data_IF_927920307337
#
_entry.id   IF_927920307337
#
_cell.length_a   1.000
_cell.length_b   1.000
_cell.length_c   1.000
_cell.angle_alpha   90.00
_cell.angle_beta   90.00
_cell.angle_gamma   90.00
#
_symmetry.space_group_name_H-M   'P 1'
#
loop_
_entity.id
_entity.type
_entity.pdbx_description
1 polymer ?
#
# COMPACT_ATOMS: atom_id res chain seq x y z
N UNK A 1 -17.96 21.70 -50.40
CA UNK A 1 -18.53 20.74 -48.67
C UNK A 1 -18.93 18.75 -49.53
N UNK A 2 -20.37 19.48 -50.37
CA UNK A 2 -20.40 18.20 -50.69
C UNK A 2 -19.78 17.29 -51.83
N UNK A 3 -19.04 18.18 -52.74
CA UNK A 3 -18.31 17.74 -53.98
C UNK A 3 -17.14 17.23 -53.29
N UNK A 4 -16.21 17.50 -52.01
CA UNK A 4 -14.99 17.49 -51.36
C UNK A 4 -15.78 16.10 -50.45
N UNK A 5 -16.87 15.71 -50.08
CA UNK A 5 -17.06 14.17 -49.59
C UNK A 5 -17.34 13.12 -50.57
N UNK A 6 -18.10 13.33 -51.82
CA UNK A 6 -17.99 12.56 -53.18
C UNK A 6 -16.57 12.45 -53.69
N UNK A 7 -15.58 12.88 -52.90
CA UNK A 7 -14.29 12.62 -53.84
C UNK A 7 -13.58 12.12 -52.61
N UNK A 8 -14.04 11.91 -51.44
CA UNK A 8 -13.23 11.52 -50.24
C UNK A 8 -14.19 9.69 -49.89
N UNK A 9 -15.75 10.42 -50.23
CA UNK A 9 -16.12 8.48 -50.38
C UNK A 9 -15.63 7.75 -51.25
N UNK A 10 -15.62 8.67 -52.54
CA UNK A 10 -14.74 7.81 -53.44
C UNK A 10 -13.56 7.11 -53.49
N UNK A 11 -12.95 7.88 -52.73
CA UNK A 11 -11.49 7.24 -52.68
C UNK A 11 -11.72 6.26 -51.10
N UNK A 12 -12.52 6.63 -50.36
CA UNK A 12 -12.29 5.57 -48.96
C UNK A 12 -12.80 4.23 -49.99
N UNK A 13 -13.30 4.44 -50.91
CA UNK A 13 -13.99 2.61 -51.51
C UNK A 13 -13.03 2.15 -51.84
N UNK A 14 -12.00 2.68 -52.34
CA UNK A 14 -10.93 2.15 -53.05
C UNK A 14 -10.21 0.73 -52.24
N UNK A 15 -9.76 0.03 -53.11
CA UNK A 15 -9.60 -1.80 -51.95
C UNK A 15 -8.50 -1.79 -51.62
N UNK A 16 -7.47 -0.73 -52.13
CA UNK A 16 -6.11 -0.92 -51.88
C UNK A 16 -5.56 0.30 -50.52
N UNK A 17 -6.71 0.80 -49.64
CA UNK A 17 -6.57 1.63 -48.86
C UNK A 17 -5.97 1.13 -47.72
N UNK A 18 -4.64 1.57 -47.00
CA UNK A 18 -4.29 1.37 -45.88
C UNK A 18 -5.34 1.40 -44.50
N UNK A 19 -5.09 1.16 -43.07
CA UNK A 19 -5.86 0.89 -42.29
C UNK A 19 -5.97 2.78 -41.64
N UNK A 20 -4.59 2.98 -41.91
CA UNK A 20 -4.44 4.45 -41.76
C UNK A 20 -4.82 5.60 -42.06
N UNK A 21 -4.90 5.33 -43.67
CA UNK A 21 -5.87 6.05 -44.71
C UNK A 21 -7.28 6.30 -44.23
N UNK A 22 -7.97 4.83 -44.26
CA UNK A 22 -9.14 4.60 -44.07
C UNK A 22 -9.41 5.54 -42.83
N UNK A 23 -8.80 5.55 -41.80
CA UNK A 23 -8.68 6.68 -39.98
C UNK A 23 -9.13 7.84 -40.53
N UNK A 24 -8.14 8.06 -41.55
CA UNK A 24 -7.88 9.68 -41.93
C UNK A 24 -8.97 10.10 -42.55
N UNK A 25 -9.49 9.14 -43.91
CA UNK A 25 -10.65 9.76 -44.33
C UNK A 25 -11.84 9.68 -43.37
N UNK A 26 -12.03 8.96 -42.64
CA UNK A 26 -13.27 9.20 -41.70
C UNK A 26 -13.09 9.79 -40.81
N UNK A 27 -11.93 10.31 -40.46
CA UNK A 27 -11.85 11.76 -39.72
C UNK A 27 -12.25 12.81 -40.31
N UNK A 28 -11.64 12.84 -41.87
CA UNK A 28 -12.28 13.98 -42.67
C UNK A 28 -13.35 13.89 -42.44
N UNK A 29 -14.44 12.75 -42.92
CA UNK A 29 -15.80 12.85 -43.27
C UNK A 29 -16.32 13.68 -41.68
N UNK A 30 -16.14 13.30 -40.72
CA UNK A 30 -16.16 13.52 -39.25
C UNK A 30 -16.15 15.31 -38.81
N UNK A 31 -15.29 15.31 -39.60
CA UNK A 31 -15.05 16.96 -39.40
C UNK A 31 -15.55 17.93 -40.85
N UNK A 32 -15.98 17.14 -41.99
CA UNK A 32 -17.21 17.86 -42.53
C UNK A 32 -18.45 17.98 -41.93
N UNK A 33 -18.89 17.04 -40.85
CA UNK A 33 -19.98 17.54 -40.24
C UNK A 33 -20.78 16.11 -39.86
N UNK A 34 -20.33 15.29 -40.81
CA UNK A 34 -20.92 13.78 -40.91
C UNK A 34 -21.00 13.04 -39.60
N UNK A 35 -21.98 12.65 -39.01
CA UNK A 35 -22.12 11.36 -38.14
C UNK A 35 -21.09 9.92 -37.98
N UNK A 36 -20.97 9.30 -36.98
CA UNK A 36 -20.44 7.88 -36.75
C UNK A 36 -21.01 7.30 -37.63
N UNK A 37 -22.71 7.31 -37.59
CA UNK A 37 -23.55 6.28 -38.03
C UNK A 37 -23.70 6.79 -39.84
N UNK A 38 -23.79 8.49 -39.94
CA UNK A 38 -23.71 8.62 -41.52
C UNK A 38 -22.28 7.88 -42.22
N UNK A 39 -21.40 8.01 -41.94
CA UNK A 39 -19.82 7.90 -42.05
C UNK A 39 -20.30 5.73 -42.52
N UNK A 40 -20.84 5.48 -41.45
CA UNK A 40 -20.87 4.01 -42.00
C UNK A 40 -21.91 3.26 -43.04
N UNK A 41 -23.33 4.67 -42.84
CA UNK A 41 -24.04 4.11 -44.27
C UNK A 41 -23.29 4.57 -45.53
N UNK A 42 -22.74 5.88 -45.42
CA UNK A 42 -22.08 6.04 -46.82
C UNK A 42 -20.59 5.41 -47.10
N UNK A 43 -20.06 4.60 -46.34
CA UNK A 43 -18.85 3.88 -46.81
C UNK A 43 -19.23 2.39 -46.59
N UNK A 44 -20.25 2.05 -46.19
CA UNK A 44 -20.38 0.71 -46.09
C UNK A 44 -19.92 -0.26 -45.12
N UNK A 45 -19.33 0.89 -44.33
CA UNK A 45 -18.33 -0.50 -43.05
C UNK A 45 -19.48 -0.63 -41.92
N UNK A 46 -19.11 -1.39 -40.84
CA UNK A 46 -19.87 -1.23 -39.75
C UNK A 46 -19.30 -0.24 -38.82
N UNK A 47 -20.50 0.15 -37.77
CA UNK A 47 -20.32 1.64 -36.90
C UNK A 47 -18.98 0.76 -36.04
N UNK A 48 -18.67 0.29 -35.46
CA UNK A 48 -17.99 -0.60 -35.12
C UNK A 48 -16.42 -0.01 -35.77
N UNK A 49 -16.19 -0.58 -36.75
CA UNK A 49 -15.10 -0.68 -37.61
C UNK A 49 -14.89 1.34 -37.72
N UNK A 50 -15.57 1.82 -37.87
CA UNK A 50 -15.99 3.23 -38.26
C UNK A 50 -14.82 3.57 -37.01
N UNK A 51 -15.46 3.50 -35.87
CA UNK A 51 -15.02 4.12 -34.70
C UNK A 51 -13.70 3.57 -34.27
N UNK A 52 -12.81 2.18 -34.54
CA UNK A 52 -11.99 1.88 -34.69
C UNK A 52 -11.17 2.96 -35.42
N UNK A 53 -11.27 2.92 -36.55
CA UNK A 53 -10.74 3.55 -37.12
C UNK A 53 -10.39 5.40 -36.70
N UNK A 54 -11.54 5.92 -35.95
CA UNK A 54 -11.82 7.21 -35.90
C UNK A 54 -11.01 7.21 -34.52
N UNK A 55 -10.54 6.18 -33.31
CA UNK A 55 -10.01 6.13 -32.26
C UNK A 55 -7.73 6.23 -32.92
N UNK A 56 -8.24 4.87 -33.98
CA UNK A 56 -6.22 5.02 -34.73
C UNK A 56 -6.35 6.68 -34.89
N UNK A 57 -7.22 7.37 -35.75
CA UNK A 57 -7.09 8.37 -36.61
C UNK A 57 -6.43 9.69 -35.25
N UNK A 58 -6.53 9.23 -34.07
CA UNK A 58 -6.29 10.26 -32.67
C UNK A 58 -4.91 9.81 -32.52
N UNK A 59 -4.26 8.96 -32.92
CA UNK A 59 -3.23 8.69 -32.41
C UNK A 59 -1.89 9.37 -33.33
N UNK A 60 -0.95 9.50 -32.68
CA UNK A 60 0.64 10.58 -33.14
C UNK A 60 0.58 9.25 -34.39
N UNK A 61 0.22 10.06 -35.51
CA UNK A 61 0.70 9.63 -36.81
C UNK A 61 1.99 9.47 -37.42
N UNK A 62 2.61 10.36 -36.90
CA UNK A 62 4.51 9.93 -37.61
C UNK A 62 5.32 8.58 -36.73
N UNK A 63 4.85 8.54 -35.30
CA UNK A 63 5.00 7.57 -34.76
C UNK A 63 4.29 5.95 -34.97
N UNK A 64 2.60 6.45 -35.30
CA UNK A 64 2.56 5.25 -35.83
C UNK A 64 2.87 4.46 -37.39
N UNK A 65 3.21 5.75 -38.09
CA UNK A 65 3.95 5.60 -39.53
C UNK A 65 5.14 4.32 -38.97
N UNK A 66 6.12 5.17 -38.30
CA UNK A 66 7.19 4.65 -37.57
C UNK A 66 7.61 3.18 -37.34
N UNK A 67 6.43 2.94 -36.86
CA UNK A 67 6.19 1.38 -35.84
C UNK A 67 5.55 0.19 -37.12
N UNK A 68 4.79 1.13 -38.09
CA UNK A 68 4.37 0.83 -39.28
C UNK A 68 5.57 0.08 -40.18
N UNK A 69 6.23 0.92 -40.37
CA UNK A 69 8.07 0.60 -41.17
C UNK A 69 8.90 -0.28 -40.68
N UNK A 70 8.46 -0.11 -39.40
CA UNK A 70 9.81 -1.10 -38.43
C UNK A 70 9.43 -2.60 -38.18
N UNK A 71 9.95 -3.52 -39.66
CA UNK A 71 10.37 -4.55 -39.57
C UNK A 71 10.25 -5.56 -38.64
N UNK A 72 11.09 -5.53 -37.23
CA UNK A 72 10.75 -6.26 -36.59
C UNK A 72 9.88 -5.74 -35.32
N UNK A 73 9.29 -4.53 -35.60
CA UNK A 73 7.94 -5.00 -34.60
C UNK A 73 6.80 -5.40 -35.26
N UNK A 74 6.37 -5.15 -36.19
CA UNK A 74 4.99 -5.74 -37.04
C UNK A 74 4.20 -5.43 -36.29
N UNK A 75 3.56 -3.76 -36.48
CA UNK A 75 2.67 -3.68 -35.72
C UNK A 75 1.43 -4.29 -36.34
N UNK A 76 0.22 -4.80 -35.69
CA UNK A 76 -1.14 -5.49 -35.91
C UNK A 76 -2.28 -4.70 -35.93
N UNK A 77 -3.19 -4.66 -36.30
CA UNK A 77 -4.65 -3.92 -35.68
C UNK A 77 -4.90 -4.20 -34.54
N UNK A 78 -4.38 -6.00 -34.33
CA UNK A 78 -5.14 -6.05 -32.84
C UNK A 78 -4.38 -5.41 -32.06
N UNK A 79 -2.98 -4.59 -31.70
CA UNK A 79 -2.27 -3.81 -30.80
C UNK A 79 -2.72 -2.82 -30.94
N UNK A 80 -3.51 -1.97 -32.26
CA UNK A 80 -4.37 -0.73 -32.26
C UNK A 80 -5.08 -0.57 -31.30
N UNK A 81 -6.06 -1.91 -31.22
CA UNK A 81 -7.40 -2.71 -30.66
C UNK A 81 -7.04 -2.27 -29.36
N UNK A 82 -5.57 -2.94 -28.85
CA UNK A 82 -5.48 -3.38 -27.55
C UNK A 82 -5.38 -2.08 -26.80
N UNK A 83 -4.55 -0.94 -27.88
CA UNK A 83 -4.31 0.58 -27.40
C UNK A 83 -5.93 1.52 -27.47
N UNK A 84 -6.98 0.87 -27.57
CA UNK A 84 -8.08 1.44 -27.42
C UNK A 84 -8.79 1.49 -26.38
N UNK A 85 -8.35 0.33 -25.59
CA UNK A 85 -8.47 -0.31 -24.14
C UNK A 85 -8.38 1.04 -23.09
N UNK A 86 -7.62 2.20 -23.09
CA UNK A 86 -6.84 3.17 -22.86
C UNK A 86 -7.71 4.21 -23.01
N UNK A 87 -8.34 4.83 -22.07
CA UNK A 87 -9.39 6.44 -22.77
C UNK A 87 -8.30 7.04 -23.18
N UNK A 88 -6.93 7.24 -22.36
CA UNK A 88 -6.52 8.67 -22.62
C UNK A 88 -5.47 8.72 -23.76
N UNK A 89 -5.51 9.16 -25.07
CA UNK A 89 -5.18 9.47 -26.00
C UNK A 89 -3.39 9.65 -25.65
N UNK A 90 -3.00 10.55 -25.22
CA UNK A 90 -1.71 10.94 -25.00
C UNK A 90 -0.54 9.42 -24.25
N UNK A 91 -2.03 8.68 -23.33
CA UNK A 91 -0.82 7.43 -22.64
C UNK A 91 -1.45 6.42 -23.64
N UNK A 92 -1.92 6.28 -24.95
CA UNK A 92 -1.63 5.32 -25.49
C UNK A 92 -0.85 5.65 -26.78
N UNK A 93 -0.53 6.87 -27.22
CA UNK A 93 1.08 7.17 -27.76
C UNK A 93 2.40 7.29 -26.99
N UNK A 94 1.84 7.14 -25.77
CA UNK A 94 3.13 7.14 -24.95
C UNK A 94 3.45 5.42 -24.76
N UNK A 95 2.59 4.56 -24.76
CA UNK A 95 2.72 3.09 -25.12
C UNK A 95 3.54 2.71 -26.00
N UNK A 96 2.62 3.35 -27.67
CA UNK A 96 2.73 2.87 -28.98
C UNK A 96 4.60 3.59 -29.11
N UNK A 97 4.69 4.78 -28.47
CA UNK A 97 6.26 4.92 -28.72
C UNK A 97 6.95 4.16 -28.33
N UNK A 98 7.26 3.94 -26.89
CA UNK A 98 8.10 2.90 -25.83
C UNK A 98 8.04 1.38 -25.88
N UNK A 99 6.64 0.57 -26.95
CA UNK A 99 6.75 -0.52 -27.43
C UNK A 99 7.95 -1.05 -27.81
N UNK A 100 8.51 -2.37 -28.15
CA UNK A 100 8.92 -3.10 -28.38
C UNK A 100 8.72 -4.29 -29.21
N UNK A 101 7.72 -4.56 -29.11
CA UNK A 101 6.87 -6.06 -29.77
C UNK A 101 5.23 -5.41 -29.64
N UNK A 102 4.24 -6.68 -30.11
CA UNK A 102 2.95 -6.73 -30.24
C UNK A 102 3.03 -6.87 -28.18
N UNK A 103 3.66 -8.06 -27.98
CA UNK A 103 3.19 -8.31 -26.59
C UNK A 103 3.88 -7.55 -25.60
N UNK A 104 4.84 -6.24 -25.76
CA UNK A 104 5.16 -5.28 -25.02
C UNK A 104 3.80 -4.09 -24.76
N UNK A 105 3.32 -3.95 -26.23
CA UNK A 105 2.21 -3.58 -26.19
C UNK A 105 0.90 -3.67 -25.17
N UNK A 106 0.37 -4.87 -25.32
CA UNK A 106 -0.52 -5.79 -24.20
C UNK A 106 0.17 -5.81 -22.81
N UNK A 107 1.07 -6.11 -22.47
CA UNK A 107 1.83 -5.78 -21.26
C UNK A 107 1.82 -4.76 -20.42
N UNK A 108 1.87 -3.46 -21.41
CA UNK A 108 2.24 -2.20 -20.86
C UNK A 108 0.42 -1.59 -21.07
N UNK A 109 -0.25 -1.97 -21.88
CA UNK A 109 -2.18 -1.42 -21.39
C UNK A 109 -2.51 -2.38 -20.17
N UNK A 110 -2.37 -3.51 -20.10
CA UNK A 110 -2.72 -5.07 -19.26
C UNK A 110 -1.92 -3.69 -17.95
N UNK A 111 -1.20 -3.49 -17.69
CA UNK A 111 0.02 -2.33 -16.76
C UNK A 111 -0.68 -1.25 -16.14
N UNK A 112 -1.39 -0.93 -17.41
CA UNK A 112 -1.76 0.54 -17.35
C UNK A 112 -3.49 0.61 -16.76
N UNK A 113 -4.17 -0.21 -17.12
CA UNK A 113 -5.48 -0.54 -16.70
C UNK A 113 -5.76 -1.23 -15.11
N UNK A 114 -4.56 -1.98 -14.87
CA UNK A 114 -4.43 -2.40 -13.44
C UNK A 114 -3.98 -1.14 -12.56
N UNK A 115 -3.07 -0.56 -13.02
CA UNK A 115 -2.91 0.45 -12.13
C UNK A 115 -4.10 1.21 -11.73
N UNK A 116 -4.66 1.78 -13.31
CA UNK A 116 -5.67 2.41 -13.10
C UNK A 116 -6.79 2.16 -11.98
N UNK A 117 -7.23 0.72 -11.74
CA UNK A 117 -8.02 0.22 -11.00
C UNK A 117 -7.53 0.39 -9.93
N UNK A 118 -6.22 0.26 -9.21
CA UNK A 118 -5.42 0.32 -8.18
C UNK A 118 -6.08 1.75 -7.67
N UNK A 119 -5.45 2.72 -8.48
CA UNK A 119 -5.85 4.00 -8.01
C UNK A 119 -7.38 4.04 -7.50
N UNK A 120 -7.89 3.77 -8.73
CA UNK A 120 -9.65 4.34 -8.19
C UNK A 120 -10.39 3.59 -6.98
N UNK A 121 -9.37 2.23 -6.57
CA UNK A 121 -9.85 0.98 -5.59
C UNK A 121 -9.33 1.83 -4.18
N UNK A 122 -7.99 2.37 -4.26
CA UNK A 122 -6.86 2.88 -2.91
C UNK A 122 -7.99 4.48 -2.95
N UNK A 123 -8.26 5.05 -3.86
CA UNK A 123 -9.79 6.39 -3.79
C UNK A 123 -10.59 5.95 -2.66
N UNK A 124 -11.23 4.67 -3.37
CA UNK A 124 -12.74 4.27 -3.09
C UNK A 124 -12.34 3.56 -1.30
N UNK A 125 -11.50 3.22 -0.90
CA UNK A 125 -11.22 2.56 0.40
C UNK A 125 -10.75 3.91 1.09
N UNK A 126 -9.49 4.75 0.58
CA UNK A 126 -9.45 5.70 1.72
C UNK A 126 -10.40 6.38 2.19
N UNK A 127 -11.54 6.86 1.22
CA UNK A 127 -12.75 7.52 1.51
C UNK A 127 -13.89 6.80 2.54
N UNK A 128 -13.89 5.36 2.36
CA UNK A 128 -14.32 4.35 3.21
C UNK A 128 -13.62 4.33 4.40
N UNK A 129 -12.41 4.28 4.81
CA UNK A 129 -11.50 4.54 6.06
C UNK A 129 -11.63 5.86 6.84
N UNK A 130 -12.28 6.85 5.85
CA UNK A 130 -11.67 8.10 6.48
C UNK A 130 -13.36 8.49 7.31
N UNK A 131 -14.00 7.93 6.40
CA UNK A 131 -16.02 7.97 7.12
C UNK A 131 -15.76 7.31 8.87
N UNK A 132 -15.04 5.71 8.79
CA UNK A 132 -14.94 5.46 9.87
C UNK A 132 -13.71 5.58 10.67
N UNK A 133 -12.83 6.85 10.77
CA UNK A 133 -12.49 7.32 11.60
C UNK A 133 -11.19 6.94 11.79
N UNK A 134 -10.73 5.37 10.48
CA UNK A 134 -9.37 5.78 10.36
C UNK A 134 -8.58 6.84 9.76
N UNK A 135 -7.49 7.17 10.10
CA UNK A 135 -6.70 8.00 9.73
C UNK A 135 -5.61 7.34 8.78
N UNK A 136 -4.60 8.24 8.23
CA UNK A 136 -3.14 7.92 7.75
C UNK A 136 -2.29 7.56 8.41
N UNK A 137 -1.05 6.55 8.41
CA UNK A 137 -0.61 6.12 9.26
C UNK A 137 0.45 7.24 9.05
N UNK A 138 1.49 7.40 10.46
CA UNK A 138 2.56 8.01 10.78
C UNK A 138 3.43 8.33 9.43
N UNK A 139 4.62 9.05 8.71
CA UNK A 139 5.15 8.55 8.17
C UNK A 139 6.66 7.98 8.78
N UNK A 140 7.06 7.72 9.72
CA UNK A 140 7.51 6.63 10.59
C UNK A 140 7.61 5.59 10.82
N UNK A 141 6.20 5.21 9.98
CA UNK A 141 5.78 3.68 9.76
C UNK A 141 6.59 3.02 8.62
N UNK A 142 6.52 3.76 7.80
CA UNK A 142 7.47 2.74 6.68
C UNK A 142 8.45 2.23 7.10
N UNK A 143 9.49 3.50 7.81
CA UNK A 143 10.72 2.77 7.91
C UNK A 143 10.16 2.01 9.49
N UNK A 144 9.54 1.42 9.85
CA UNK A 144 9.27 0.54 11.20
C UNK A 144 8.40 -0.56 11.32
N UNK A 145 7.68 -0.48 9.78
CA UNK A 145 6.76 -1.59 9.61
C UNK A 145 7.18 -2.89 9.57
N UNK A 146 8.92 -3.19 9.67
CA UNK A 146 9.46 -4.79 9.65
C UNK A 146 10.03 -5.00 11.17
N UNK A 147 9.81 -3.83 12.22
CA UNK A 147 10.33 -3.74 13.29
C UNK A 147 9.90 -4.25 14.74
N UNK A 148 8.72 -4.78 14.79
CA UNK A 148 7.73 -5.49 15.18
C UNK A 148 7.01 -4.65 16.00
N UNK A 149 7.25 -3.18 15.80
CA UNK A 149 5.91 -1.85 16.51
C UNK A 149 5.04 -1.70 16.51
N UNK A 150 4.86 -2.50 14.66
CA UNK A 150 3.60 -2.31 14.11
C UNK A 150 3.06 -3.85 13.64
N UNK A 151 1.46 -3.24 13.77
CA UNK A 151 0.90 -5.29 13.83
C UNK A 151 0.16 -5.14 12.28
N UNK A 152 -0.02 -5.72 11.10
CA UNK A 152 -1.11 -5.00 9.89
C UNK A 152 -2.34 -6.05 11.19
N UNK A 153 -3.91 -5.52 10.52
CA UNK A 153 -5.34 -6.24 11.00
C UNK A 153 -5.85 -6.82 10.05
N UNK A 154 -5.30 -5.75 8.55
CA UNK A 154 -6.33 -6.26 7.50
C UNK A 154 -5.52 -5.51 6.37
N UNK A 155 -5.57 -6.17 5.73
CA UNK A 155 -4.69 -6.34 3.72
C UNK A 155 -5.92 -6.50 3.18
N UNK A 156 -5.66 -5.12 2.43
CA UNK A 156 -6.63 -5.17 1.21
C UNK A 156 -5.97 -4.96 -0.32
N UNK A 157 -6.32 -6.35 -0.65
CA UNK A 157 -5.30 -6.24 -2.36
C UNK A 157 -6.03 -4.98 -3.38
N UNK A 158 -5.60 -4.15 -4.05
CA UNK A 158 -6.18 -3.06 -4.60
C UNK A 158 -6.47 -3.45 -6.01
N UNK A 159 -5.96 -5.01 -6.75
CA UNK A 159 -6.70 -5.06 -7.98
C UNK A 159 -8.16 -6.28 -7.46
N UNK A 160 -8.29 -6.32 -6.29
CA UNK A 160 -9.49 -7.01 -5.59
C UNK A 160 -10.40 -5.71 -5.80
N UNK A 161 -11.96 -6.58 -6.17
CA UNK A 161 -13.26 -5.72 -5.72
C UNK A 161 -13.07 -5.13 -4.44
N UNK A 162 -13.17 -3.88 -4.47
CA UNK A 162 -13.32 -2.95 -2.89
C UNK A 162 -14.84 -3.61 -1.96
N UNK A 163 -14.24 -4.87 -1.07
CA UNK A 163 -15.51 -4.84 -0.61
C UNK A 163 -16.45 -3.76 0.08
N UNK A 164 -17.88 -3.99 0.24
CA UNK A 164 -18.79 -2.83 0.53
C UNK A 164 -18.38 -2.69 1.74
N UNK A 165 -18.63 -3.36 2.71
CA UNK A 165 -18.22 -3.41 4.45
C UNK A 165 -16.94 -3.68 4.78
N UNK A 166 -15.90 -3.14 5.34
CA UNK A 166 -14.98 -3.33 6.21
C UNK A 166 -15.16 -3.49 7.68
N UNK A 167 -15.30 -4.69 7.67
CA UNK A 167 -15.43 -5.41 9.37
C UNK A 167 -14.03 -4.79 10.36
N UNK A 168 -13.94 -3.67 11.13
CA UNK A 168 -12.85 -3.16 12.00
C UNK A 168 -13.27 -4.77 12.79
N UNK A 169 -11.57 -5.75 13.81
CA UNK A 169 -11.98 -5.85 14.74
C UNK A 169 -11.89 -4.99 16.19
N UNK A 170 -12.72 -5.44 16.83
CA UNK A 170 -12.83 -4.94 18.20
C UNK A 170 -11.51 -5.01 19.04
N UNK A 171 -10.68 -4.14 18.80
CA UNK A 171 -8.77 -3.89 19.38
C UNK A 171 -9.03 -2.65 19.89
N UNK A 172 -8.19 -2.83 21.29
CA UNK A 172 -7.55 -1.55 21.75
C UNK A 172 -6.29 -0.95 21.11
N UNK A 173 -6.82 0.07 20.94
CA UNK A 173 -5.82 1.26 20.34
C UNK A 173 -6.23 1.78 18.77
N UNK A 174 -5.95 2.72 18.55
CA UNK A 174 -5.71 3.30 17.71
C UNK A 174 -5.68 2.93 16.08
N UNK A 175 -5.89 2.89 15.05
CA UNK A 175 -6.38 2.25 13.75
C UNK A 175 -5.91 3.32 12.70
N UNK A 176 -4.65 2.73 11.94
CA UNK A 176 -4.02 3.75 10.75
C UNK A 176 -4.03 2.98 9.39
N UNK A 177 -4.56 3.36 8.13
CA UNK A 177 -4.55 3.26 7.25
C UNK A 177 -2.76 3.32 6.35
N UNK A 178 -2.38 2.50 5.77
CA UNK A 178 -1.11 2.33 4.85
C UNK A 178 -1.37 2.00 3.60
N UNK A 179 -0.87 2.67 2.54
CA UNK A 179 -1.03 2.32 1.18
C UNK A 179 0.45 1.70 0.54
N UNK A 180 0.60 0.40 0.00
CA UNK A 180 1.76 0.09 -0.35
C UNK A 180 1.43 0.37 -2.11
N UNK A 181 2.42 -0.09 -3.10
CA UNK A 181 2.00 -0.51 -4.41
C UNK A 181 1.16 -1.74 -4.84
N UNK A 182 0.66 -2.35 -3.85
CA UNK A 182 0.13 -3.57 -4.22
C UNK A 182 -1.29 -3.50 -3.34
N UNK A 183 -1.27 -3.49 -2.28
CA UNK A 183 -2.25 -3.63 -1.44
C UNK A 183 -2.83 -2.44 -0.22
N UNK A 184 -3.65 -1.80 0.24
CA UNK A 184 -4.28 -1.28 1.69
C UNK A 184 -3.95 -1.91 2.50
N UNK A 185 -3.58 -1.48 4.05
CA UNK A 185 -3.16 -2.17 4.94
C UNK A 185 -3.24 -1.17 6.29
N UNK A 186 -4.65 -2.04 6.98
CA UNK A 186 -5.17 -1.14 8.33
C UNK A 186 -4.35 -1.76 9.53
N UNK A 187 -3.51 -0.80 10.16
CA UNK A 187 -2.41 -1.17 10.90
C UNK A 187 -2.67 -0.51 12.04
N UNK A 188 -1.93 -1.43 13.39
CA UNK A 188 -2.27 -0.37 14.69
C UNK A 188 -0.95 -0.80 15.40
N UNK A 189 -0.62 0.04 16.30
CA UNK A 189 0.95 0.06 17.01
C UNK A 189 0.55 -1.47 18.12
N UNK A 190 1.74 -2.28 17.91
CA UNK A 190 2.02 -3.61 18.46
C UNK A 190 1.96 -3.17 20.26
N UNK A 191 1.02 -4.02 20.60
CA UNK A 191 0.89 -3.77 22.01
C UNK A 191 2.80 -4.22 22.72
N UNK A 192 3.18 -3.05 23.53
CA UNK A 192 4.48 -3.36 24.09
C UNK A 192 4.31 -4.15 24.84
N UNK A 193 5.10 -5.51 24.25
CA UNK A 193 5.77 -6.62 24.87
C UNK A 193 6.69 -6.26 25.92
N UNK A 194 5.97 -6.41 27.33
CA UNK A 194 6.61 -6.64 28.37
C UNK A 194 8.20 -7.40 28.47
N UNK A 195 9.08 -7.07 27.88
CA UNK A 195 9.83 -8.34 27.79
C UNK A 195 10.21 -8.95 29.34
N UNK A 196 9.93 -10.32 29.07
CA UNK A 196 10.45 -11.12 30.20
C UNK A 196 11.42 -11.19 30.76
N UNK A 197 11.66 -10.27 31.97
CA UNK A 197 13.09 -9.73 32.52
C UNK A 197 14.18 -11.35 31.87
N UNK A 198 15.22 -10.72 31.66
CA UNK A 198 16.57 -11.77 31.31
C UNK A 198 16.85 -12.36 33.02
N UNK A 199 17.37 -13.26 32.85
CA UNK A 199 17.86 -14.12 33.39
C UNK A 199 18.47 -13.37 35.21
N UNK A 200 19.82 -12.25 34.35
CA UNK A 200 20.14 -11.72 35.21
C UNK A 200 19.62 -10.48 35.80
N UNK A 201 18.47 -9.77 35.10
CA UNK A 201 17.57 -9.06 36.43
C UNK A 201 16.90 -9.43 37.10
N UNK A 202 16.49 -10.78 36.99
CA UNK A 202 15.81 -11.73 37.93
C UNK A 202 16.51 -12.03 38.93
N UNK A 203 17.77 -12.29 38.66
CA UNK A 203 19.38 -12.81 40.14
C UNK A 203 19.24 -10.96 40.38
N UNK A 204 19.18 -10.01 39.91
CA UNK A 204 19.43 -8.43 40.27
C UNK A 204 18.09 -8.22 41.34
N UNK A 205 17.06 -8.36 40.84
CA UNK A 205 14.86 -8.27 41.64
C UNK A 205 15.73 -8.91 42.81
N UNK A 206 16.23 -10.39 42.85
CA UNK A 206 16.40 -11.19 43.42
C UNK A 206 17.57 -10.40 44.98
N UNK A 207 18.52 -10.46 44.31
CA UNK A 207 19.38 -10.11 45.13
C UNK A 207 19.19 -8.27 45.92
N UNK A 208 18.64 -7.34 44.88
CA UNK A 208 18.16 -6.18 45.91
C UNK A 208 17.15 -6.97 46.95
N UNK A 209 16.37 -7.95 46.56
CA UNK A 209 15.22 -8.35 47.82
C UNK A 209 15.54 -8.74 48.58
N UNK A 210 16.73 -9.84 48.66
CA UNK A 210 17.71 -9.82 50.07
C UNK A 210 18.11 -9.14 50.88
N UNK A 211 19.07 -8.08 50.23
CA UNK A 211 20.04 -7.16 50.53
C UNK A 211 18.77 -6.11 51.54
N UNK A 212 17.65 -5.49 51.09
CA UNK A 212 17.06 -5.05 51.48
C UNK A 212 16.37 -5.32 52.81
N UNK A 213 16.04 -7.23 52.70
CA UNK A 213 15.33 -8.16 54.09
C UNK A 213 16.93 -8.04 55.05
N UNK A 214 17.91 -8.12 54.72
CA UNK A 214 18.99 -7.81 55.86
C UNK A 214 19.27 -6.85 56.20
N UNK A 215 19.00 -5.50 55.83
CA UNK A 215 18.95 -3.99 56.51
C UNK A 215 17.95 -4.09 57.00
N UNK A 216 16.74 -4.54 56.70
CA UNK A 216 15.47 -4.48 57.98
C UNK A 216 15.87 -5.98 58.96
N UNK A 217 16.06 -6.64 58.99
CA UNK A 217 16.57 -7.66 60.22
C UNK A 217 18.04 -6.80 60.76
N UNK A 218 19.12 -6.29 60.58
CA UNK A 218 19.93 -5.53 61.11
C UNK A 218 19.17 -3.96 61.57
N UNK A 219 18.60 -3.69 61.34
CA UNK A 219 18.04 -2.19 61.71
C UNK A 219 16.80 -2.54 62.70
N UNK A 220 16.22 -3.86 62.81
CA UNK A 220 15.43 -4.29 63.73
C UNK A 220 16.06 -4.82 65.10
N UNK A 221 17.76 -5.76 64.78
CA UNK A 221 18.19 -5.87 66.12
C UNK A 221 18.88 -5.20 66.70
N UNK A 222 19.42 -3.88 65.98
CA UNK A 222 19.97 -2.62 66.62
C UNK A 222 19.21 -1.83 67.12
N UNK A 223 17.65 -2.12 66.80
CA UNK A 223 16.46 -1.45 67.87
C UNK A 223 16.54 -1.91 69.28
N UNK A 224 16.30 -3.57 69.12
CA UNK A 224 16.08 -4.62 70.10
C UNK A 224 17.50 -4.27 70.98
N UNK A 225 18.83 -4.34 70.61
CA UNK A 225 19.83 -4.41 71.12
C UNK A 225 19.79 -3.09 72.13
N UNK A 226 19.38 -1.90 71.67
CA UNK A 226 19.42 -0.09 72.17
C UNK A 226 18.42 -0.24 73.21
N UNK A 227 17.22 -1.08 73.30
CA UNK A 227 16.16 -1.53 74.04
C UNK A 227 16.78 -1.86 75.31
N UNK A 228 17.21 -3.19 74.80
CA UNK A 228 17.63 -4.09 75.64
C UNK A 228 18.95 -3.20 76.48
N UNK A 229 19.68 -2.89 75.98
CA UNK A 229 20.76 -1.60 76.78
C UNK A 229 19.91 -0.66 77.79
N UNK A 230 19.28 -0.07 77.23
CA UNK A 230 18.51 1.02 77.56
C UNK A 230 17.31 0.35 79.03
N UNK A 231 17.06 -0.82 78.91
CA UNK A 231 16.51 -1.64 80.02
C UNK A 231 17.55 -2.13 81.06
N UNK A 232 18.60 -2.34 80.63
CA UNK A 232 19.46 -2.62 81.70
C UNK A 232 19.83 -0.80 82.76
N UNK A 233 20.16 -0.12 81.98
CA UNK A 233 20.77 1.17 82.58
C UNK A 233 19.34 1.42 83.38
N UNK A 234 18.57 1.50 82.85
CA UNK A 234 16.85 2.16 83.71
C UNK A 234 17.07 1.13 85.03
N UNK A 235 17.72 -0.16 84.98
CA UNK A 235 17.07 -0.96 86.20
C UNK A 235 15.37 -1.58 86.00
N UNK A 236 15.05 -1.74 84.70
CA UNK A 236 13.95 -2.14 84.26
C UNK A 236 14.25 -3.87 83.70
N UNK A 237 15.44 -4.23 83.44
CA UNK A 237 15.82 -5.39 83.29
C UNK A 237 17.23 -5.72 84.46
N UNK A 238 17.10 -6.81 84.92
CA UNK A 238 18.47 -7.13 85.69
C UNK A 238 19.62 -7.35 85.24
N UNK A 239 20.85 -6.62 85.81
CA UNK A 239 22.33 -7.26 85.34
C UNK A 239 22.45 -8.44 85.41
N UNK A 240 22.99 -9.39 84.54
CA UNK A 240 23.67 -10.69 85.16
C UNK A 240 24.40 -10.66 85.91
N UNK A 241 24.36 -11.34 87.10
CA UNK A 241 25.98 -10.68 88.24
C UNK A 241 27.02 -12.43 87.56
N UNK A 242 28.22 -11.77 87.66
CA UNK A 242 29.37 -12.03 86.58
C UNK A 242 29.75 -13.67 86.83
N UNK A 243 29.11 -13.92 87.34
CA UNK A 243 29.02 -15.90 88.65
C UNK A 243 28.90 -17.07 87.42
N UNK A 244 28.35 -16.37 85.94
CA UNK A 244 28.23 -17.21 85.26
C UNK A 244 28.03 -17.38 83.66
N UNK A 245 29.50 -16.93 83.29
CA UNK A 245 29.52 -16.09 81.75
C UNK A 245 30.66 -17.39 81.16
N UNK A 246 29.81 -18.75 80.76
CA UNK A 246 30.53 -19.96 80.27
C UNK A 246 31.31 -19.25 79.28
N UNK A 247 32.64 -19.58 79.15
CA UNK A 247 33.52 -18.49 78.41
C UNK A 247 33.60 -19.71 76.99
N UNK A 248 32.79 -20.68 76.62
CA UNK A 248 32.77 -21.38 75.87
C UNK A 248 31.87 -21.69 74.45
N UNK A 249 31.52 -20.16 74.24
CA UNK A 249 30.94 -19.52 73.02
C UNK A 249 31.29 -18.64 71.97
N UNK A 250 32.55 -18.57 72.06
CA UNK A 250 33.67 -18.00 71.01
C UNK A 250 34.77 -18.54 70.44
N UNK A 251 34.12 -19.71 69.60
CA UNK A 251 34.58 -19.86 68.40
C UNK A 251 33.70 -20.21 67.20
#
# INVERSE_FOLDING_TARGET
KEQVGIMLLENIQREDLTIQEQAQGFQMMLDLGDTEDQIAEKTGFSKSTVRHRLNIAKLDQEKLKEKQQDDAFQLTLKDLYELEKIKDVEMRNEILDKASSSRDIVSRVQNEITNAKKKENAKKLKAKLKKMGVEKAPEQYSQQMYNGKWKTVIEINLTDDVPDEIELPEQKGQMYWYETWRDLRIVTKAPKEKKKPTKEELAKKEQDRKSKEVKEILKGSAARRKDFISGIISGKIPALKDENVDRKSTR
#
